data_IF_703365267071
#
_entry.id   IF_703365267071
#
_cell.length_a   1.000
_cell.length_b   1.000
_cell.length_c   1.000
_cell.angle_alpha   90.00
_cell.angle_beta   90.00
_cell.angle_gamma   90.00
#
_symmetry.space_group_name_H-M   'P 1'
#
loop_
_entity.id
_entity.type
_entity.pdbx_description
1 polymer ?
#
# COMPACT_ATOMS: atom_id res chain seq x y z
N UNK A 1 -70.70 63.04 -24.90
CA UNK A 1 -70.76 63.27 -23.55
C UNK A 1 -69.74 62.90 -22.51
N UNK A 2 -68.26 63.98 -21.92
CA UNK A 2 -67.63 63.31 -21.43
C UNK A 2 -66.18 63.29 -21.99
N UNK A 3 -65.41 64.28 -21.43
CA UNK A 3 -64.00 64.35 -21.20
C UNK A 3 -62.59 63.11 -21.03
N UNK A 4 -61.65 63.82 -22.04
CA UNK A 4 -60.18 63.80 -22.48
C UNK A 4 -59.36 63.24 -20.98
N UNK A 5 -58.04 63.74 -20.89
CA UNK A 5 -57.10 62.81 -21.74
C UNK A 5 -56.05 62.42 -20.45
N UNK A 6 -54.88 61.52 -20.51
CA UNK A 6 -53.85 61.45 -19.84
C UNK A 6 -52.76 60.54 -20.38
N UNK A 7 -51.38 61.19 -21.11
CA UNK A 7 -50.02 61.06 -20.07
C UNK A 7 -49.35 59.62 -20.89
N UNK A 8 -48.55 60.18 -21.95
CA UNK A 8 -47.14 60.66 -21.81
C UNK A 8 -46.26 59.43 -20.61
N UNK A 9 -45.63 58.31 -21.02
CA UNK A 9 -44.75 58.15 -20.40
C UNK A 9 -43.14 57.26 -21.74
N UNK A 10 -42.36 58.01 -22.20
CA UNK A 10 -41.47 57.35 -22.71
C UNK A 10 -40.98 57.83 -21.11
N UNK A 11 -40.02 56.48 -20.58
CA UNK A 11 -38.38 56.53 -19.98
C UNK A 11 -38.24 55.23 -19.74
N UNK A 12 -37.21 54.83 -19.34
CA UNK A 12 -36.41 53.92 -18.61
C UNK A 12 -36.71 52.17 -19.91
N UNK A 13 -36.19 51.68 -21.59
CA UNK A 13 -35.62 50.68 -21.92
C UNK A 13 -34.15 51.14 -21.47
N UNK A 14 -33.42 51.11 -19.36
CA UNK A 14 -31.98 51.21 -20.10
C UNK A 14 -31.64 49.85 -20.35
N UNK A 15 -30.93 49.74 -21.50
CA UNK A 15 -29.95 48.84 -21.61
C UNK A 15 -29.01 48.30 -20.64
N UNK A 16 -29.38 47.10 -20.19
CA UNK A 16 -28.33 45.95 -19.49
C UNK A 16 -27.48 45.67 -20.76
N UNK A 17 -26.87 45.70 -21.84
CA UNK A 17 -26.04 45.24 -22.35
C UNK A 17 -25.00 44.53 -21.57
N UNK A 18 -25.68 43.52 -20.61
CA UNK A 18 -24.24 42.66 -19.74
C UNK A 18 -23.85 42.11 -21.22
N UNK A 19 -22.42 42.69 -21.17
CA UNK A 19 -21.57 42.09 -21.54
C UNK A 19 -21.13 40.51 -21.18
N UNK A 20 -22.01 39.79 -21.46
CA UNK A 20 -21.98 38.35 -21.31
C UNK A 20 -20.70 38.33 -21.82
N UNK A 21 -19.70 37.90 -20.92
CA UNK A 21 -18.40 37.33 -20.82
C UNK A 21 -18.59 36.30 -21.67
N UNK A 22 -17.95 36.13 -22.74
CA UNK A 22 -18.24 34.73 -23.59
C UNK A 22 -16.87 33.88 -22.92
N UNK A 23 -17.90 32.88 -22.00
CA UNK A 23 -17.27 32.00 -21.29
C UNK A 23 -16.17 31.57 -21.88
N UNK A 24 -14.87 31.65 -21.83
CA UNK A 24 -13.89 30.72 -22.46
C UNK A 24 -13.32 29.34 -22.83
N UNK A 25 -14.29 29.14 -24.41
CA UNK A 25 -14.73 27.29 -24.35
C UNK A 25 -13.50 26.66 -24.34
N UNK A 26 -12.39 27.62 -23.96
CA UNK A 26 -11.15 26.87 -23.74
C UNK A 26 -10.33 26.98 -22.59
N UNK A 27 -11.38 26.52 -21.73
CA UNK A 27 -11.49 26.57 -20.31
C UNK A 27 -11.34 24.90 -19.52
N UNK A 28 -10.20 24.64 -19.97
CA UNK A 28 -10.05 22.39 -18.92
C UNK A 28 -11.18 22.78 -18.08
N UNK A 29 -12.26 21.51 -18.57
CA UNK A 29 -12.85 21.51 -16.89
C UNK A 29 -14.21 22.35 -16.85
N UNK A 30 -14.52 23.07 -17.56
CA UNK A 30 -15.72 24.37 -17.84
C UNK A 30 -16.86 23.80 -18.62
N UNK A 31 -18.06 23.95 -18.05
CA UNK A 31 -19.18 23.33 -18.98
C UNK A 31 -19.08 23.31 -19.83
N UNK A 32 -18.54 23.92 -21.05
CA UNK A 32 -18.79 23.53 -22.24
C UNK A 32 -17.19 23.22 -22.81
N UNK A 33 -15.95 23.29 -22.21
CA UNK A 33 -14.74 23.21 -22.07
C UNK A 33 -14.50 21.52 -22.31
N UNK A 34 -13.35 21.06 -22.82
CA UNK A 34 -13.25 19.45 -23.02
C UNK A 34 -13.05 18.67 -21.74
N UNK A 35 -13.68 18.01 -21.43
CA UNK A 35 -13.61 17.20 -20.05
C UNK A 35 -12.09 16.79 -19.68
N UNK A 36 -11.75 17.28 -18.26
CA UNK A 36 -10.06 16.36 -18.17
C UNK A 36 -9.69 14.87 -18.68
N UNK A 37 -11.03 13.91 -18.50
CA UNK A 37 -10.72 12.90 -18.95
C UNK A 37 -11.25 12.39 -20.55
N UNK A 38 -11.01 13.27 -21.24
CA UNK A 38 -10.93 13.10 -22.97
C UNK A 38 -9.39 14.04 -22.98
N UNK A 39 -8.99 14.56 -22.23
CA UNK A 39 -6.86 14.42 -22.82
C UNK A 39 -6.44 13.73 -22.13
N UNK A 40 -6.53 13.06 -20.87
CA UNK A 40 -5.86 12.34 -19.87
C UNK A 40 -6.39 11.38 -18.99
N UNK A 41 -6.70 10.25 -19.00
CA UNK A 41 -7.45 9.05 -17.89
C UNK A 41 -6.53 8.06 -17.67
N UNK A 42 -6.88 7.83 -16.84
CA UNK A 42 -6.28 6.05 -16.56
C UNK A 42 -7.13 5.11 -16.95
N UNK A 43 -6.56 4.20 -18.29
CA UNK A 43 -7.04 3.25 -18.98
C UNK A 43 -7.13 1.71 -18.32
N UNK A 44 -6.06 1.56 -17.65
CA UNK A 44 -5.69 0.38 -17.19
C UNK A 44 -5.11 0.20 -15.88
N UNK A 45 -5.64 -0.15 -14.84
CA UNK A 45 -4.57 -0.41 -13.28
C UNK A 45 -4.53 -1.92 -13.61
N UNK A 46 -3.40 -2.79 -13.48
CA UNK A 46 -3.55 -4.49 -13.28
C UNK A 46 -4.03 -4.75 -12.18
N UNK A 47 -3.54 -4.28 -11.03
CA UNK A 47 -4.13 -4.59 -9.30
C UNK A 47 -4.17 -3.68 -8.61
N UNK A 48 -5.00 -3.48 -8.34
CA UNK A 48 -5.42 -1.69 -6.95
C UNK A 48 -5.40 -3.03 -5.64
N UNK A 49 -5.06 -3.89 -4.90
CA UNK A 49 -4.40 -4.25 -4.40
C UNK A 49 -3.01 -5.53 -4.63
N UNK A 50 -2.15 -5.33 -3.97
CA UNK A 50 -0.99 -6.26 -4.00
C UNK A 50 -0.02 -6.55 -2.70
N UNK A 51 0.53 -7.54 -2.64
CA UNK A 51 1.69 -7.40 -1.38
C UNK A 51 2.99 -6.94 -1.39
N UNK A 52 2.83 -5.79 -0.40
CA UNK A 52 4.22 -4.64 -0.03
C UNK A 52 6.01 -5.78 -0.09
N UNK A 53 5.81 -6.59 -1.18
CA UNK A 53 6.84 -7.88 -0.70
C UNK A 53 8.19 -7.64 -1.69
N UNK A 54 8.38 -6.52 -2.40
CA UNK A 54 9.02 -5.87 -3.48
C UNK A 54 9.17 -6.55 -4.55
N UNK A 55 8.14 -7.68 -4.92
CA UNK A 55 7.99 -7.99 -6.28
C UNK A 55 6.90 -8.03 -6.66
N UNK A 56 5.96 -7.96 -5.86
CA UNK A 56 4.41 -7.86 -7.05
C UNK A 56 4.59 -6.83 -7.58
N UNK A 57 3.88 -6.46 -8.54
CA UNK A 57 3.67 -5.26 -9.47
C UNK A 57 2.55 -5.00 -9.86
N UNK A 58 2.17 -3.74 -9.55
CA UNK A 58 1.12 -2.63 -10.74
C UNK A 58 1.70 -2.56 -11.83
N UNK A 59 0.82 -2.65 -13.12
CA UNK A 59 0.98 -1.87 -14.20
C UNK A 59 0.08 -0.73 -14.29
N UNK A 60 0.20 0.58 -14.06
CA UNK A 60 -0.45 1.52 -14.23
C UNK A 60 -0.22 1.94 -16.16
N UNK A 61 -1.78 2.29 -16.46
CA UNK A 61 -1.80 2.39 -17.83
C UNK A 61 -2.56 3.68 -18.17
N UNK A 62 -1.98 4.53 -18.67
CA UNK A 62 -2.59 5.86 -19.16
C UNK A 62 -2.93 6.14 -20.46
N UNK A 63 -4.31 6.55 -20.75
CA UNK A 63 -4.22 7.10 -21.80
C UNK A 63 -4.44 8.69 -22.03
N UNK A 64 -3.68 9.00 -23.09
CA UNK A 64 -3.99 10.49 -23.61
C UNK A 64 -4.52 10.76 -24.83
N UNK A 65 -5.74 11.70 -25.14
CA UNK A 65 -6.55 12.13 -26.55
C UNK A 65 -5.24 11.84 -27.32
N UNK A 66 -6.18 10.93 -28.73
CA UNK A 66 -5.00 10.90 -29.91
C UNK A 66 -4.28 12.25 -30.31
N UNK A 67 -5.24 13.10 -30.49
CA UNK A 67 -4.61 14.31 -31.43
C UNK A 67 -3.49 15.29 -30.46
N UNK A 68 -3.18 14.51 -29.21
CA UNK A 68 -1.96 14.61 -28.21
C UNK A 68 -0.73 15.23 -29.14
N UNK A 69 -0.24 16.47 -29.17
CA UNK A 69 0.83 16.28 -30.40
C UNK A 69 2.59 16.13 -29.41
N UNK A 70 2.89 15.00 -30.49
CA UNK A 70 4.11 14.53 -30.44
C UNK A 70 5.00 15.08 -28.99
N UNK A 71 5.36 16.53 -29.06
CA UNK A 71 5.95 17.12 -28.26
C UNK A 71 5.20 16.97 -26.67
N UNK A 72 4.20 16.95 -26.71
CA UNK A 72 3.18 16.97 -25.50
C UNK A 72 3.15 15.57 -24.67
N UNK A 73 3.27 14.41 -25.35
CA UNK A 73 2.91 13.00 -24.29
C UNK A 73 3.97 12.41 -23.55
N UNK A 74 4.83 13.54 -22.52
CA UNK A 74 5.63 12.64 -21.87
C UNK A 74 4.89 13.10 -20.83
N UNK A 75 4.57 12.06 -20.08
CA UNK A 75 3.45 11.34 -18.80
C UNK A 75 4.66 11.23 -17.28
N UNK A 76 4.23 12.56 -17.07
CA UNK A 76 4.96 12.01 -15.40
C UNK A 76 4.10 11.34 -14.07
N UNK A 77 4.79 10.34 -14.41
CA UNK A 77 4.13 9.41 -12.93
C UNK A 77 4.50 9.64 -11.68
N UNK A 78 3.96 10.04 -10.46
CA UNK A 78 4.42 9.68 -9.02
C UNK A 78 3.94 9.62 -8.35
N UNK A 79 3.95 8.71 -7.17
CA UNK A 79 3.88 7.89 -6.04
C UNK A 79 4.25 8.70 -4.73
N UNK A 80 3.20 8.77 -4.05
CA UNK A 80 3.44 8.58 -2.70
C UNK A 80 4.12 7.50 -1.86
N UNK A 81 3.79 6.25 -1.93
CA UNK A 81 4.41 5.12 -1.19
C UNK A 81 4.86 3.67 -2.54
N UNK A 82 6.06 3.26 -2.31
CA UNK A 82 6.79 2.01 -3.06
C UNK A 82 7.77 3.10 -4.24
N UNK A 83 8.08 2.67 -5.30
CA UNK A 83 8.46 2.89 -6.59
C UNK A 83 8.66 2.57 -7.76
N UNK A 84 8.68 2.87 -8.58
CA UNK A 84 8.82 2.90 -10.18
C UNK A 84 10.03 2.00 -10.57
N UNK A 85 9.76 1.13 -12.06
CA UNK A 85 10.96 0.58 -12.58
C UNK A 85 12.18 1.01 -12.64
N UNK A 86 12.14 2.58 -12.37
CA UNK A 86 13.20 2.99 -12.18
C UNK A 86 13.92 3.09 -10.82
N UNK A 87 13.44 2.42 -9.82
CA UNK A 87 13.49 3.05 -8.00
C UNK A 87 13.30 3.87 -7.70
N UNK A 88 12.25 4.77 -8.12
CA UNK A 88 12.09 5.92 -7.74
C UNK A 88 10.43 6.10 -7.64
N UNK A 89 10.35 7.37 -6.36
CA UNK A 89 8.82 7.58 -6.94
C UNK A 89 8.85 8.28 -8.00
N UNK A 90 9.18 9.29 -8.74
CA UNK A 90 8.66 9.74 -9.58
C UNK A 90 9.55 8.96 -11.30
N UNK A 91 8.51 9.08 -11.91
CA UNK A 91 8.60 8.35 -13.27
C UNK A 91 8.14 8.88 -14.62
N UNK A 92 9.09 9.21 -15.69
CA UNK A 92 8.37 10.22 -16.98
C UNK A 92 8.73 9.65 -18.00
N UNK A 93 7.09 9.25 -18.81
CA UNK A 93 7.15 7.77 -19.50
C UNK A 93 6.59 9.15 -20.91
N UNK A 94 7.16 8.18 -22.00
CA UNK A 94 6.81 9.06 -23.15
C UNK A 94 5.68 8.18 -24.05
N UNK A 95 4.19 8.78 -24.02
CA UNK A 95 3.36 7.83 -24.61
C UNK A 95 3.66 7.65 -26.23
N UNK A 96 3.10 6.44 -26.33
CA UNK A 96 3.09 5.74 -28.17
C UNK A 96 2.54 6.32 -28.82
N UNK A 97 2.74 6.23 -30.07
CA UNK A 97 2.24 6.94 -31.11
C UNK A 97 0.16 6.89 -30.75
N UNK A 98 -0.06 6.01 -30.22
CA UNK A 98 -1.86 5.92 -29.82
C UNK A 98 -2.29 6.44 -28.66
N UNK A 99 -0.89 7.11 -27.95
CA UNK A 99 -1.39 8.25 -26.65
C UNK A 99 -1.19 7.38 -25.25
N UNK A 100 -0.65 5.83 -25.31
CA UNK A 100 -0.91 5.06 -24.13
C UNK A 100 0.80 5.11 -23.40
N UNK A 101 0.77 5.40 -22.50
CA UNK A 101 2.00 5.07 -21.23
C UNK A 101 1.84 4.61 -20.66
N UNK A 102 2.22 3.81 -20.32
CA UNK A 102 2.58 2.61 -18.64
C UNK A 102 3.61 2.59 -18.25
N UNK A 103 3.20 2.42 -16.62
CA UNK A 103 4.56 2.69 -15.92
C UNK A 103 4.33 1.25 -14.39
N UNK A 104 5.44 0.46 -13.68
CA UNK A 104 5.22 -0.20 -13.36
C UNK A 104 5.54 0.39 -11.87
N UNK A 105 4.26 -0.10 -10.90
CA UNK A 105 5.00 0.18 -9.44
C UNK A 105 5.06 -0.90 -8.73
N UNK A 106 6.09 -1.07 -7.41
CA UNK A 106 6.16 -2.02 -6.61
C UNK A 106 6.38 -1.57 -5.26
N UNK A 107 6.12 -1.81 -4.08
CA UNK A 107 6.61 -1.33 -3.20
C UNK A 107 6.43 -2.34 -1.76
N UNK A 108 7.71 -2.05 -0.97
CA UNK A 108 8.58 -3.07 0.08
C UNK A 108 7.48 -2.19 1.37
N UNK A 109 6.80 -1.71 1.50
CA UNK A 109 6.07 -1.32 2.63
C UNK A 109 4.56 -0.85 2.14
N UNK A 110 4.08 -1.75 3.60
CA UNK A 110 2.68 -1.81 3.38
C UNK A 110 1.66 -0.65 3.44
N UNK A 111 0.30 -0.31 2.92
CA UNK A 111 0.04 1.36 3.27
C UNK A 111 -0.65 1.37 1.77
N UNK A 112 -0.99 2.68 1.44
CA UNK A 112 -2.27 2.98 0.44
C UNK A 112 -1.27 4.46 -0.33
N UNK A 113 -0.57 3.61 -1.59
CA UNK A 113 -0.43 4.64 -2.48
C UNK A 113 -0.95 5.49 -2.91
N UNK A 114 -0.72 6.61 -3.02
CA UNK A 114 -1.64 7.55 -4.08
C UNK A 114 -0.74 8.01 -4.88
N UNK A 115 -1.16 7.73 -6.53
CA UNK A 115 -0.45 7.58 -7.81
C UNK A 115 -1.06 8.93 -8.62
N UNK A 116 -0.19 9.72 -9.05
CA UNK A 116 -0.78 10.79 -10.24
C UNK A 116 -0.10 10.68 -11.61
N UNK A 117 -0.52 10.90 -12.05
CA UNK A 117 -0.30 10.96 -13.95
C UNK A 117 -0.72 12.38 -14.13
N UNK A 118 0.55 12.78 -14.81
CA UNK A 118 0.77 14.32 -15.23
C UNK A 118 1.10 14.79 -16.47
N UNK A 119 0.53 15.25 -17.42
CA UNK A 119 0.58 15.91 -18.58
C UNK A 119 0.77 17.36 -18.68
N UNK A 120 2.15 17.94 -18.92
CA UNK A 120 1.83 19.62 -18.80
C UNK A 120 1.56 20.19 -17.65
N UNK A 121 0.05 20.46 -17.26
CA UNK A 121 -0.70 21.36 -16.29
C UNK A 121 -1.86 20.22 -15.81
N UNK A 122 -2.11 19.27 -16.51
CA UNK A 122 -3.28 18.44 -16.29
C UNK A 122 -2.89 17.05 -15.34
N UNK A 123 -3.47 16.80 -14.15
CA UNK A 123 -2.98 15.69 -13.80
C UNK A 123 -4.59 15.25 -12.74
N UNK A 124 -4.03 13.96 -12.86
CA UNK A 124 -5.19 12.51 -12.46
C UNK A 124 -4.29 11.58 -11.18
N UNK A 125 -5.44 11.21 -10.69
CA UNK A 125 -4.84 10.86 -9.31
C UNK A 125 -5.67 8.95 -9.35
N UNK A 126 -5.18 8.28 -8.43
CA UNK A 126 -5.72 6.82 -8.74
C UNK A 126 -4.93 6.77 -7.08
N UNK A 127 -5.48 5.39 -6.62
CA UNK A 127 -5.06 4.74 -5.17
C UNK A 127 -4.66 3.58 -5.56
N UNK A 128 -3.74 2.77 -4.95
CA UNK A 128 -3.51 1.39 -4.73
C UNK A 128 -3.34 0.96 -3.16
N UNK A 129 -3.55 -0.32 -2.94
CA UNK A 129 -3.19 -0.13 -1.46
C UNK A 129 -2.29 -1.87 -1.57
N UNK A 130 -1.20 -1.94 -0.37
CA UNK A 130 0.00 -2.61 -0.59
C UNK A 130 -0.40 -3.14 1.15
N UNK A 131 -0.82 -4.55 1.04
CA UNK A 131 -0.59 -5.54 2.06
C UNK A 131 0.78 -5.71 2.61
N UNK A 132 0.70 -5.67 4.21
CA UNK A 132 1.95 -6.55 4.46
C UNK A 132 1.77 -7.91 3.53
N UNK A 133 2.59 -8.29 3.85
CA UNK A 133 3.21 -9.72 2.59
C UNK A 133 3.98 -10.94 3.95
N UNK A 134 2.70 -11.64 4.32
CA UNK A 134 2.83 -12.61 5.27
C UNK A 134 3.81 -13.80 4.73
N UNK A 135 4.65 -14.62 5.41
CA UNK A 135 5.16 -15.38 5.45
C UNK A 135 4.55 -16.62 5.21
N UNK A 136 5.50 -17.76 4.53
CA UNK A 136 4.92 -18.93 3.76
C UNK A 136 5.28 -20.33 4.85
N UNK A 137 6.55 -20.03 5.76
CA UNK A 137 7.03 -20.76 6.81
C UNK A 137 7.63 -20.29 7.60
N UNK A 138 8.22 -20.83 8.62
CA UNK A 138 8.88 -20.03 9.94
C UNK A 138 9.95 -21.40 9.98
N UNK A 139 10.98 -21.35 11.16
CA UNK A 139 12.07 -21.87 11.48
C UNK A 139 11.99 -21.25 12.91
N UNK A 140 12.09 -22.16 13.79
CA UNK A 140 11.73 -22.02 14.97
C UNK A 140 13.19 -22.53 15.68
N UNK A 141 14.30 -22.00 16.05
CA UNK A 141 15.94 -22.21 16.98
C UNK A 141 15.69 -21.47 18.05
N UNK A 142 16.41 -22.34 18.63
CA UNK A 142 17.55 -21.94 20.18
C UNK A 142 18.64 -21.93 19.86
N UNK A 143 19.62 -20.87 20.85
CA UNK A 143 20.89 -20.54 21.28
C UNK A 143 21.39 -22.09 22.45
N UNK A 144 20.96 -22.43 23.13
CA UNK A 144 20.59 -23.72 23.86
C UNK A 144 19.24 -24.53 23.47
N UNK A 145 19.73 -25.87 23.61
CA UNK A 145 19.16 -26.76 23.89
C UNK A 145 18.67 -27.72 25.46
N UNK A 146 19.73 -27.50 26.08
CA UNK A 146 20.27 -28.12 27.38
C UNK A 146 20.46 -26.69 27.41
N UNK A 147 20.17 -26.53 29.18
CA UNK A 147 20.56 -25.34 29.65
C UNK A 147 20.62 -25.86 31.78
N UNK A 148 21.12 -25.19 32.58
CA UNK A 148 20.85 -25.25 33.79
C UNK A 148 19.80 -24.09 34.03
N UNK A 149 18.90 -24.94 35.37
CA UNK A 149 17.95 -23.84 36.15
C UNK A 149 18.05 -21.98 36.13
N UNK A 150 19.45 -21.63 35.99
CA UNK A 150 19.97 -19.87 36.27
C UNK A 150 20.16 -19.62 34.99
N UNK A 151 20.05 -20.03 33.71
CA UNK A 151 20.88 -20.05 32.31
C UNK A 151 19.39 -19.65 31.58
N UNK A 152 19.23 -18.41 31.04
CA UNK A 152 18.11 -17.47 30.28
C UNK A 152 19.07 -18.06 28.54
N UNK A 153 17.75 -18.55 28.02
CA UNK A 153 17.95 -18.74 26.78
C UNK A 153 17.28 -17.87 25.29
N UNK A 154 18.20 -17.36 24.47
CA UNK A 154 17.49 -16.90 23.59
C UNK A 154 16.57 -17.85 22.26
N UNK A 155 15.45 -17.72 21.96
CA UNK A 155 14.72 -18.89 21.23
C UNK A 155 14.28 -17.50 19.95
N UNK A 156 14.49 -17.57 18.63
CA UNK A 156 14.24 -17.22 17.41
C UNK A 156 13.69 -17.93 16.55
N UNK A 157 12.59 -17.26 16.30
CA UNK A 157 11.45 -17.55 14.97
C UNK A 157 11.97 -16.76 13.88
N UNK A 158 12.61 -17.43 12.59
CA UNK A 158 12.66 -16.82 11.24
C UNK A 158 11.42 -17.15 10.48
N UNK A 159 11.23 -15.89 9.83
CA UNK A 159 10.52 -15.99 8.50
C UNK A 159 10.42 -15.97 7.27
N UNK A 160 9.83 -16.69 6.64
CA UNK A 160 10.21 -17.27 5.15
C UNK A 160 9.08 -17.00 4.45
N UNK A 161 9.75 -16.22 2.82
CA UNK A 161 8.76 -17.10 1.60
C UNK A 161 9.48 -17.93 0.66
N UNK A 162 8.62 -18.37 -0.18
CA UNK A 162 8.58 -19.00 -1.09
C UNK A 162 9.67 -18.49 -1.91
N UNK A 163 11.10 -18.89 -2.64
CA UNK A 163 11.27 -18.52 -3.70
C UNK A 163 10.70 -17.69 -4.92
N UNK A 164 10.52 -16.05 -5.87
CA UNK A 164 10.07 -15.71 -6.47
C UNK A 164 8.69 -14.95 -5.72
N UNK A 165 7.97 -15.20 -4.52
CA UNK A 165 7.51 -14.27 -3.84
C UNK A 165 7.59 -12.78 -3.27
N UNK A 166 8.86 -12.50 -3.21
CA UNK A 166 9.23 -11.63 -2.48
C UNK A 166 9.64 -11.70 -0.80
N UNK A 167 9.76 -10.72 -0.10
CA UNK A 167 9.92 -10.62 0.90
C UNK A 167 9.16 -10.62 2.45
N UNK A 168 9.15 -10.75 3.12
CA UNK A 168 7.98 -10.68 4.41
C UNK A 168 8.03 -9.25 4.93
N UNK A 169 6.56 -8.69 4.95
CA UNK A 169 6.83 -7.00 5.18
C UNK A 169 6.01 -7.07 6.27
N UNK A 170 6.10 -5.84 7.40
CA UNK A 170 5.84 -5.33 8.26
C UNK A 170 4.22 -4.90 7.99
N UNK A 171 2.87 -5.14 9.04
CA UNK A 171 3.10 -5.40 10.47
C UNK A 171 2.93 -7.63 10.13
N UNK A 172 3.96 -7.90 10.38
CA UNK A 172 3.47 -9.27 10.49
C UNK A 172 4.00 -9.72 12.27
N UNK A 173 3.02 -10.19 13.21
CA UNK A 173 3.41 -10.76 14.28
C UNK A 173 3.29 -11.80 14.62
N UNK A 174 4.55 -12.55 15.38
CA UNK A 174 5.07 -13.46 15.89
C UNK A 174 4.44 -13.42 17.58
N UNK A 175 4.31 -14.66 17.98
CA UNK A 175 3.94 -15.33 19.40
C UNK A 175 4.96 -16.40 19.82
N UNK A 176 5.03 -16.41 20.94
CA UNK A 176 5.53 -17.63 21.58
C UNK A 176 5.06 -18.16 22.84
N UNK A 177 4.85 -19.53 22.88
CA UNK A 177 4.91 -19.34 24.12
C UNK A 177 5.46 -20.66 24.81
N UNK A 178 5.48 -20.89 25.76
CA UNK A 178 6.51 -21.73 26.93
C UNK A 178 5.70 -22.89 27.91
N UNK A 179 5.71 -23.58 27.27
CA UNK A 179 4.72 -24.88 28.15
C UNK A 179 5.60 -25.65 29.04
N UNK A 180 5.20 -26.20 30.56
CA UNK A 180 5.91 -26.87 31.16
C UNK A 180 5.91 -28.21 31.00
N UNK A 181 6.87 -28.92 31.67
CA UNK A 181 7.34 -30.24 31.18
C UNK A 181 6.43 -31.44 31.64
N UNK A 182 5.18 -31.18 32.41
CA UNK A 182 4.84 -32.37 33.42
C UNK A 182 3.12 -31.86 33.27
N UNK A 183 2.39 -30.78 32.67
CA UNK A 183 1.34 -30.38 32.52
C UNK A 183 1.18 -29.35 31.07
N UNK A 184 0.30 -29.77 30.51
CA UNK A 184 -0.46 -28.81 29.55
C UNK A 184 -0.89 -27.34 30.02
N UNK A 185 -1.27 -27.31 31.64
CA UNK A 185 -2.01 -26.37 31.91
C UNK A 185 -0.96 -25.18 32.46
N UNK A 186 0.11 -25.30 32.80
CA UNK A 186 1.13 -24.03 32.78
C UNK A 186 1.66 -24.02 31.90
N UNK A 187 0.89 -22.39 30.86
CA UNK A 187 1.90 -21.63 29.85
C UNK A 187 1.93 -20.17 29.89
N UNK A 188 3.35 -20.07 29.57
CA UNK A 188 3.49 -18.53 29.19
C UNK A 188 3.10 -18.32 27.93
N UNK A 189 2.37 -17.44 27.91
CA UNK A 189 2.27 -16.55 26.31
C UNK A 189 2.66 -15.19 26.60
N UNK A 190 3.87 -15.01 25.83
CA UNK A 190 4.55 -13.59 25.35
C UNK A 190 3.75 -13.23 24.93
N UNK A 191 4.10 -11.59 24.75
CA UNK A 191 2.94 -10.62 23.83
C UNK A 191 3.73 -10.83 22.61
N UNK A 192 2.84 -9.97 21.35
CA UNK A 192 3.21 -10.25 19.86
C UNK A 192 4.82 -9.28 19.99
N UNK A 193 5.26 -9.89 19.20
CA UNK A 193 6.82 -9.19 18.67
C UNK A 193 6.92 -9.26 17.27
N UNK A 194 7.00 -7.58 16.56
CA UNK A 194 7.14 -7.30 15.55
C UNK A 194 8.41 -8.17 15.41
N UNK A 195 8.56 -8.54 14.33
CA UNK A 195 9.74 -9.26 13.39
C UNK A 195 11.07 -7.97 12.69
N UNK A 196 12.89 -8.18 12.96
CA UNK A 196 13.84 -7.16 13.08
C UNK A 196 13.73 -7.18 11.30
N UNK A 197 14.54 -6.24 10.93
CA UNK A 197 15.09 -6.09 9.52
C UNK A 197 15.26 -7.63 8.74
N UNK A 198 15.89 -8.28 9.83
CA UNK A 198 16.38 -10.14 9.31
C UNK A 198 15.39 -10.70 9.42
N UNK A 199 13.98 -9.83 9.53
CA UNK A 199 12.93 -11.26 9.17
C UNK A 199 12.30 -12.26 10.70
N UNK A 200 13.41 -11.59 11.40
CA UNK A 200 13.18 -12.95 12.96
C UNK A 200 12.59 -11.57 14.23
N UNK A 201 12.07 -13.24 14.80
CA UNK A 201 11.04 -12.31 16.43
C UNK A 201 12.49 -13.39 17.04
N UNK A 202 13.02 -12.31 18.07
CA UNK A 202 13.32 -13.02 19.45
C UNK A 202 13.00 -12.99 20.34
N UNK A 203 12.67 -13.71 21.52
CA UNK A 203 12.38 -13.64 23.02
C UNK A 203 13.59 -14.49 23.72
N UNK A 204 13.61 -13.94 25.23
CA UNK A 204 14.82 -14.10 26.24
C UNK A 204 13.81 -14.87 27.02
N UNK A 205 13.74 -16.92 27.14
CA UNK A 205 13.31 -17.20 27.80
C UNK A 205 14.39 -17.40 29.22
N UNK A 206 14.14 -17.10 30.43
CA UNK A 206 14.54 -17.98 31.70
C UNK A 206 13.76 -18.57 32.17
N UNK A 207 14.10 -19.66 33.00
CA UNK A 207 13.32 -20.75 33.78
C UNK A 207 12.23 -20.33 34.59
N UNK A 208 11.40 -19.88 34.11
CA UNK A 208 9.87 -19.20 34.42
C UNK A 208 9.21 -19.91 35.59
N UNK A 209 9.37 -21.19 35.70
CA UNK A 209 8.47 -21.76 36.23
C UNK A 209 9.49 -22.46 37.58
N UNK A 210 10.61 -22.03 37.67
CA UNK A 210 11.85 -22.87 38.54
C UNK A 210 12.18 -24.38 38.78
N UNK A 211 11.99 -25.05 37.80
CA UNK A 211 11.41 -25.76 37.75
C UNK A 211 12.62 -26.99 36.60
N UNK A 212 13.50 -28.21 36.59
CA UNK A 212 13.77 -28.83 35.78
C UNK A 212 12.58 -29.56 34.76
N UNK A 213 13.06 -29.77 33.67
CA UNK A 213 12.63 -30.64 32.58
C UNK A 213 12.55 -30.28 31.38
N UNK A 214 11.80 -30.55 30.45
CA UNK A 214 11.63 -30.65 29.01
C UNK A 214 10.77 -29.54 28.61
N UNK A 215 11.24 -28.19 28.67
CA UNK A 215 9.91 -27.16 28.32
C UNK A 215 9.85 -27.21 26.69
N UNK A 216 8.54 -27.12 26.55
CA UNK A 216 8.04 -26.93 25.36
C UNK A 216 7.77 -25.12 24.44
N UNK A 217 8.53 -24.81 23.74
CA UNK A 217 8.49 -23.94 23.13
C UNK A 217 7.92 -23.63 21.92
N UNK A 218 6.50 -23.09 22.09
CA UNK A 218 5.95 -23.36 20.14
C UNK A 218 6.06 -21.19 20.00
N UNK A 219 6.29 -21.23 18.37
CA UNK A 219 5.90 -19.76 18.23
C UNK A 219 4.95 -20.01 16.24
N UNK A 220 3.90 -19.04 16.66
CA UNK A 220 2.71 -18.96 15.77
C UNK A 220 2.95 -17.46 14.62
N UNK A 221 2.72 -17.36 13.67
CA UNK A 221 2.71 -16.35 13.15
C UNK A 221 1.05 -16.79 12.03
N UNK A 222 0.66 -15.65 11.61
CA UNK A 222 -0.73 -15.84 10.43
C UNK A 222 0.26 -16.07 9.26
N UNK A 223 -0.02 -16.89 8.22
CA UNK A 223 0.32 -17.12 6.90
C UNK A 223 -0.39 -15.88 5.84
N UNK A 224 -0.01 -16.20 4.53
CA UNK A 224 -0.75 -15.20 3.87
C UNK A 224 -2.00 -16.15 3.29
N UNK A 225 -2.44 -17.30 3.95
CA UNK A 225 -3.80 -17.85 3.47
C UNK A 225 -4.86 -17.69 4.81
N UNK A 226 -4.10 -16.64 5.54
CA UNK A 226 -4.88 -16.69 6.77
C UNK A 226 -4.51 -17.45 7.82
N UNK A 227 -4.16 -18.88 7.40
CA UNK A 227 -3.85 -19.85 8.31
C UNK A 227 -2.69 -19.61 9.94
N UNK A 228 -2.63 -20.74 10.76
CA UNK A 228 -1.51 -20.26 11.87
C UNK A 228 -0.25 -21.44 11.35
N UNK A 229 0.47 -20.81 10.80
CA UNK A 229 1.97 -21.32 11.03
C UNK A 229 2.38 -21.49 12.41
N UNK A 230 2.73 -23.15 13.20
CA UNK A 230 3.06 -23.47 14.06
C UNK A 230 4.84 -24.33 14.18
N UNK A 231 5.54 -23.71 14.92
CA UNK A 231 6.82 -24.68 15.04
C UNK A 231 7.16 -25.19 16.41
N UNK A 232 7.39 -25.80 17.22
CA UNK A 232 7.97 -26.56 18.30
C UNK A 232 9.30 -26.80 18.31
N UNK A 233 10.03 -26.70 19.62
CA UNK A 233 11.10 -27.08 20.15
C UNK A 233 10.96 -27.70 21.15
N UNK A 234 12.03 -28.18 21.92
CA UNK A 234 11.99 -28.65 23.36
C UNK A 234 13.60 -28.17 24.09
N UNK A 235 13.34 -27.79 25.10
CA UNK A 235 14.36 -27.00 26.08
C UNK A 235 14.83 -27.98 26.95
N UNK A 236 15.81 -28.49 27.19
CA UNK A 236 15.86 -29.30 29.06
C UNK A 236 16.34 -28.67 29.63
N UNK A 237 15.66 -27.89 31.10
CA UNK A 237 16.53 -27.36 32.08
C UNK A 237 16.89 -28.62 33.40
N UNK A 238 18.00 -28.88 33.11
CA UNK A 238 18.72 -29.29 34.65
C UNK A 238 19.17 -28.23 35.88
#
# INVERSE_FOLDING_TARGET
MQHKPYILLCLFIAAVMGCEKDVDTYTIGGEDGPAVADIIRFSGVSSLQLEADSSSTSVLTVQLHPEADAANRDVQFKTSLGTFENGDTVLTVKANASGVASATLLSDQAGTAKVSAEVKSIRIDTTLVFQPAAPDDILLSADAYRVDTNTSVNVTTQLFRNPGRGKVTSPVKVFFTVTAPDTATYQLVYPAFAFSEEKAATITISNPFKQAGAFRIASYVLSAQNDTLRKEILIAIQ
#
